data_IF_636814769301
#
_entry.id   IF_636814769301
#
_cell.length_a   1.000
_cell.length_b   1.000
_cell.length_c   1.000
_cell.angle_alpha   90.00
_cell.angle_beta   90.00
_cell.angle_gamma   90.00
#
_symmetry.space_group_name_H-M   'P 1'
#
loop_
_entity.id
_entity.type
_entity.pdbx_description
1 polymer ?
#
# COMPACT_ATOMS: atom_id res chain seq x y z
N UNK A 1 22.46 -3.11 -20.48
CA UNK A 1 23.78 -2.55 -20.54
C UNK A 1 23.96 -0.77 -21.26
N UNK A 2 23.44 0.03 -20.57
CA UNK A 2 23.97 1.21 -21.07
C UNK A 2 25.62 1.75 -21.04
N UNK A 3 26.30 2.00 -22.23
CA UNK A 3 27.59 2.31 -22.33
C UNK A 3 27.64 4.23 -21.48
N UNK A 4 28.85 3.58 -20.53
CA UNK A 4 29.28 5.37 -19.85
C UNK A 4 29.26 6.08 -20.66
N UNK A 5 29.22 5.96 -21.38
CA UNK A 5 29.19 7.34 -23.23
C UNK A 5 28.12 8.47 -23.25
N UNK A 6 26.97 7.94 -22.69
CA UNK A 6 25.51 8.06 -22.89
C UNK A 6 24.76 9.05 -21.85
N UNK A 7 25.38 8.99 -21.00
CA UNK A 7 24.66 9.98 -19.57
C UNK A 7 25.07 11.19 -19.61
N UNK A 8 24.39 12.15 -19.54
CA UNK A 8 24.80 13.52 -19.24
C UNK A 8 25.06 13.66 -17.48
N UNK A 9 26.36 14.84 -17.36
CA UNK A 9 26.28 14.96 -15.69
C UNK A 9 25.40 15.68 -14.93
N UNK A 10 24.20 15.60 -15.56
CA UNK A 10 22.91 15.99 -14.98
C UNK A 10 21.74 14.69 -15.54
N UNK A 11 21.40 14.45 -13.90
CA UNK A 11 20.66 13.39 -13.82
C UNK A 11 19.12 13.54 -14.37
N UNK A 12 18.68 14.64 -14.54
CA UNK A 12 17.18 15.25 -14.60
C UNK A 12 17.50 15.14 -16.35
N UNK A 13 18.19 15.56 -16.57
CA UNK A 13 18.70 15.64 -18.73
C UNK A 13 18.67 14.49 -18.83
N UNK A 14 19.42 13.12 -18.21
CA UNK A 14 19.67 11.80 -18.56
C UNK A 14 18.54 11.26 -18.28
N UNK A 15 17.82 11.63 -17.12
CA UNK A 15 16.25 11.04 -17.24
C UNK A 15 14.97 11.36 -18.43
N UNK A 16 14.81 12.64 -18.69
CA UNK A 16 14.71 13.20 -19.61
C UNK A 16 14.53 12.71 -21.07
N UNK A 17 16.13 12.37 -21.66
CA UNK A 17 16.33 11.63 -22.45
C UNK A 17 15.98 10.32 -22.58
N UNK A 18 16.15 9.79 -21.24
CA UNK A 18 16.16 8.41 -21.74
C UNK A 18 13.95 8.06 -21.30
N UNK A 19 13.61 8.79 -20.96
CA UNK A 19 11.94 8.99 -21.31
C UNK A 19 11.10 9.08 -22.31
N UNK A 20 12.06 10.29 -23.18
CA UNK A 20 11.54 11.16 -24.18
C UNK A 20 11.80 10.36 -25.39
N UNK A 21 12.81 9.53 -25.21
CA UNK A 21 13.46 9.16 -25.83
C UNK A 21 13.43 7.35 -26.58
N UNK A 22 14.49 6.56 -25.98
CA UNK A 22 14.62 4.92 -26.29
C UNK A 22 13.06 4.41 -25.01
N UNK A 23 12.77 5.07 -24.00
CA UNK A 23 11.84 3.99 -23.49
C UNK A 23 10.30 4.94 -23.37
N UNK A 24 10.33 5.86 -24.47
CA UNK A 24 8.85 6.08 -24.45
C UNK A 24 7.62 5.74 -24.49
N UNK A 25 7.74 4.75 -25.03
CA UNK A 25 6.76 4.06 -25.10
C UNK A 25 6.45 2.79 -24.21
N UNK A 26 7.18 3.50 -22.54
CA UNK A 26 6.82 2.23 -21.30
C UNK A 26 6.65 3.88 -20.77
N UNK A 27 6.18 4.96 -21.24
CA UNK A 27 6.20 6.41 -20.27
C UNK A 27 4.47 6.35 -20.72
N UNK A 28 3.85 6.31 -19.37
CA UNK A 28 2.45 6.40 -19.46
C UNK A 28 2.24 8.04 -18.81
N UNK A 29 2.99 8.69 -18.55
CA UNK A 29 3.01 10.34 -17.96
C UNK A 29 4.68 10.35 -16.84
N UNK A 30 5.07 11.73 -17.62
CA UNK A 30 6.14 12.55 -16.91
C UNK A 30 6.11 13.99 -17.04
N UNK A 31 6.41 14.10 -15.78
CA UNK A 31 6.16 15.47 -15.31
C UNK A 31 7.71 15.92 -14.70
N UNK A 32 8.60 16.47 -15.17
CA UNK A 32 10.10 16.85 -15.01
C UNK A 32 9.55 17.59 -13.73
N UNK A 33 11.21 17.19 -12.47
CA UNK A 33 11.33 18.55 -11.30
C UNK A 33 11.35 19.72 -11.80
N UNK A 34 10.98 20.66 -11.52
CA UNK A 34 11.39 22.18 -11.69
C UNK A 34 11.17 22.63 -9.83
N UNK A 35 10.76 24.30 -10.05
CA UNK A 35 10.93 24.72 -8.69
C UNK A 35 9.38 25.23 -8.90
N UNK A 36 8.83 24.95 -9.87
CA UNK A 36 7.12 24.99 -9.91
C UNK A 36 6.24 23.92 -9.69
N UNK A 37 6.98 22.67 -10.06
CA UNK A 37 6.52 21.64 -10.40
C UNK A 37 7.59 20.12 -9.40
N UNK A 38 6.14 19.29 -8.29
CA UNK A 38 6.80 17.89 -8.28
C UNK A 38 7.19 17.09 -9.89
N UNK A 39 8.55 16.15 -9.59
CA UNK A 39 8.35 14.99 -10.19
C UNK A 39 7.52 13.85 -9.83
N UNK A 40 7.16 13.80 -10.91
CA UNK A 40 6.03 12.30 -10.94
C UNK A 40 6.47 11.40 -12.71
N UNK A 41 6.93 10.24 -12.71
CA UNK A 41 7.00 9.03 -13.68
C UNK A 41 5.98 8.18 -13.38
N UNK A 42 5.36 7.98 -14.49
CA UNK A 42 4.91 6.61 -14.54
C UNK A 42 5.23 5.57 -15.70
N UNK A 43 5.33 4.63 -15.50
CA UNK A 43 6.36 3.38 -16.18
C UNK A 43 5.29 2.81 -16.36
N UNK A 44 4.97 1.93 -17.28
CA UNK A 44 4.34 0.59 -17.70
C UNK A 44 4.51 0.29 -18.79
N UNK A 45 4.94 -1.24 -18.88
CA UNK A 45 5.51 -1.63 -19.98
C UNK A 45 4.37 -2.28 -20.92
N UNK A 46 4.19 -2.82 -22.29
CA UNK A 46 3.29 -3.60 -22.72
C UNK A 46 2.79 -4.36 -22.51
N UNK A 47 3.90 -5.73 -21.86
CA UNK A 47 3.52 -6.15 -20.88
C UNK A 47 2.62 -6.52 -19.48
N UNK A 48 3.22 -5.28 -18.73
CA UNK A 48 2.66 -5.11 -17.28
C UNK A 48 1.23 -4.14 -18.12
N UNK A 49 1.00 -3.68 -18.92
CA UNK A 49 -0.53 -3.41 -19.41
C UNK A 49 -1.31 -4.56 -19.87
N UNK A 50 -1.16 -5.68 -20.35
CA UNK A 50 -1.69 -6.53 -20.72
C UNK A 50 -1.70 -7.65 -19.62
N UNK A 51 -1.11 -7.72 -18.54
CA UNK A 51 -0.89 -8.12 -17.01
C UNK A 51 -2.20 -7.88 -16.28
N UNK A 52 -2.24 -6.05 -16.42
CA UNK A 52 -3.00 -5.25 -15.47
C UNK A 52 -4.59 -6.16 -16.08
N UNK A 53 -4.39 -6.01 -17.70
CA UNK A 53 -5.99 -6.27 -18.37
C UNK A 53 -6.59 -7.48 -18.04
N UNK A 54 -5.68 -8.27 -18.14
CA UNK A 54 -6.03 -9.87 -17.36
C UNK A 54 -6.33 -9.82 -16.25
N UNK A 55 -5.08 -9.32 -14.88
CA UNK A 55 -5.85 -10.19 -13.98
C UNK A 55 -5.86 -8.92 -12.76
N UNK A 56 -6.10 -7.68 -14.18
CA UNK A 56 -6.11 -6.36 -12.77
C UNK A 56 -7.80 -6.31 -11.98
N UNK A 57 -8.85 -7.17 -12.35
CA UNK A 57 -10.23 -6.85 -12.15
C UNK A 57 -10.61 -7.22 -10.57
N UNK A 58 -9.80 -8.23 -10.14
CA UNK A 58 -10.35 -8.42 -8.71
C UNK A 58 -9.74 -7.49 -7.08
N UNK A 59 -8.56 -7.18 -7.16
CA UNK A 59 -7.25 -6.84 -6.74
C UNK A 59 -6.06 -6.66 -6.92
N UNK A 60 -5.69 -5.06 -6.97
CA UNK A 60 -4.35 -4.55 -7.25
C UNK A 60 -3.76 -4.22 -5.92
N UNK A 61 -2.56 -4.65 -5.39
CA UNK A 61 -1.64 -4.25 -4.79
C UNK A 61 -0.84 -2.93 -5.06
N UNK A 62 -0.48 -2.12 -3.96
CA UNK A 62 0.05 -0.97 -4.19
C UNK A 62 0.93 -0.61 -2.90
N UNK A 63 2.09 -0.21 -2.79
CA UNK A 63 2.94 -0.23 -1.81
C UNK A 63 4.39 0.72 -2.35
N UNK A 64 4.70 1.88 -1.49
CA UNK A 64 5.46 2.29 -1.53
C UNK A 64 7.02 2.24 -0.91
N UNK A 65 8.34 1.99 -1.24
CA UNK A 65 9.15 1.40 -1.51
C UNK A 65 10.32 2.42 -1.26
N UNK A 66 10.80 2.65 0.00
CA UNK A 66 12.03 3.63 0.10
C UNK A 66 13.50 3.53 0.03
N UNK A 67 14.61 4.52 -0.04
CA UNK A 67 15.73 4.36 -0.17
C UNK A 67 16.39 3.76 -1.37
N UNK A 68 15.65 2.79 -2.18
CA UNK A 68 15.62 2.85 -3.88
C UNK A 68 16.79 3.65 -4.62
N UNK A 69 16.82 5.00 -4.13
CA UNK A 69 17.59 6.08 -5.54
C UNK A 69 18.06 6.99 -4.50
N UNK A 70 19.06 7.74 -4.96
CA UNK A 70 20.09 8.26 -4.06
C UNK A 70 19.28 9.91 -4.08
N UNK A 71 17.92 10.17 -4.64
CA UNK A 71 17.61 11.35 -4.47
C UNK A 71 16.08 10.74 -3.34
N UNK A 72 16.19 9.89 -2.72
CA UNK A 72 14.84 9.42 -1.37
C UNK A 72 13.35 9.42 -2.47
N UNK A 73 13.82 9.63 -3.65
CA UNK A 73 11.97 9.46 -4.28
C UNK A 73 11.28 8.35 -3.54
N UNK A 74 9.80 8.40 -3.52
CA UNK A 74 9.73 7.15 -3.48
C UNK A 74 8.98 6.06 -4.76
N UNK A 75 9.33 4.90 -4.45
CA UNK A 75 8.85 4.20 -5.57
C UNK A 75 7.50 3.53 -5.26
N UNK A 76 6.56 3.82 -5.91
CA UNK A 76 5.32 3.17 -5.60
C UNK A 76 5.25 1.68 -6.83
N UNK A 77 5.03 0.52 -6.35
CA UNK A 77 5.19 -0.46 -7.52
C UNK A 77 3.38 -0.84 -7.37
N UNK A 78 2.92 -0.78 -8.49
CA UNK A 78 1.68 -1.48 -8.34
C UNK A 78 1.70 -3.55 -8.93
N UNK A 79 1.20 -4.23 -8.59
CA UNK A 79 1.39 -5.64 -8.55
C UNK A 79 -0.12 -6.48 -8.41
N UNK A 80 -0.21 -7.27 -9.35
CA UNK A 80 -1.66 -7.89 -9.71
C UNK A 80 -0.92 -9.36 -9.28
N UNK A 81 -1.84 -10.39 -9.34
CA UNK A 81 -2.25 -11.65 -8.82
C UNK A 81 -2.72 -12.93 -10.30
N UNK A 82 -1.24 -13.05 -10.85
CA UNK A 82 -1.74 -14.20 -11.80
C UNK A 82 -2.56 -15.30 -11.33
N UNK A 83 -2.93 -16.32 -12.65
CA UNK A 83 -3.85 -17.50 -12.63
C UNK A 83 -3.06 -18.69 -11.16
N UNK A 84 -1.71 -18.18 -11.17
CA UNK A 84 -0.54 -19.05 -10.50
C UNK A 84 -0.22 -19.06 -9.06
N UNK A 85 -1.04 -17.77 -8.85
CA UNK A 85 -1.09 -17.04 -7.25
C UNK A 85 0.46 -16.12 -7.23
N UNK A 86 1.00 -16.02 -8.20
CA UNK A 86 2.91 -14.78 -8.14
C UNK A 86 1.81 -13.64 -7.97
N UNK A 87 2.88 -12.66 -7.81
CA UNK A 87 2.46 -11.08 -7.87
C UNK A 87 3.46 -11.11 -9.24
N UNK A 88 2.63 -10.21 -9.77
CA UNK A 88 3.67 -9.54 -10.89
C UNK A 88 3.19 -7.96 -10.91
N UNK A 89 4.55 -7.32 -11.20
CA UNK A 89 4.58 -5.75 -11.65
C UNK A 89 3.54 -5.57 -12.67
N UNK A 90 2.88 -4.39 -12.70
CA UNK A 90 2.35 -3.78 -13.41
C UNK A 90 2.45 -2.44 -13.91
N UNK A 91 2.77 -1.44 -12.55
CA UNK A 91 3.29 -0.21 -12.84
C UNK A 91 4.23 0.24 -12.30
N UNK A 92 4.93 1.10 -12.10
CA UNK A 92 5.94 1.96 -11.55
C UNK A 92 5.80 3.58 -11.43
N UNK A 93 6.05 3.70 -10.32
CA UNK A 93 5.58 5.42 -9.88
C UNK A 93 6.52 5.78 -9.78
N UNK A 94 7.71 6.75 -9.70
CA UNK A 94 8.47 7.46 -9.34
C UNK A 94 7.88 8.92 -8.70
N UNK A 95 7.68 9.19 -7.49
CA UNK A 95 7.52 10.25 -7.40
C UNK A 95 8.31 11.65 -6.76
N UNK A 96 8.46 12.65 -6.77
CA UNK A 96 9.21 13.53 -6.21
C UNK A 96 9.00 13.65 -4.37
N UNK A 97 7.93 13.38 -3.82
CA UNK A 97 7.68 13.59 -2.99
C UNK A 97 6.48 12.72 -2.76
N UNK A 98 5.85 12.05 -1.25
CA UNK A 98 4.89 11.52 -0.92
C UNK A 98 3.67 12.35 -0.99
N UNK A 99 2.95 13.28 -0.79
CA UNK A 99 2.07 14.43 -1.00
C UNK A 99 0.84 13.92 -1.64
N UNK A 100 -0.29 13.78 -0.90
CA UNK A 100 -1.63 12.93 -1.69
C UNK A 100 -1.83 13.52 -3.14
N UNK A 101 -1.56 15.11 -3.04
CA UNK A 101 -1.61 15.73 -4.62
C UNK A 101 -1.00 14.83 -5.13
N UNK A 102 0.56 14.96 -5.24
CA UNK A 102 1.40 14.10 -6.55
C UNK A 102 0.79 12.52 -6.65
N UNK A 103 0.51 11.82 -5.60
CA UNK A 103 0.20 10.22 -5.98
C UNK A 103 -1.06 10.31 -6.73
N UNK A 104 -1.87 11.31 -6.39
CA UNK A 104 -3.31 11.41 -6.88
C UNK A 104 -3.09 11.79 -8.56
N UNK A 105 -2.29 13.17 -9.04
CA UNK A 105 -1.77 13.32 -10.34
C UNK A 105 -1.67 11.44 -10.95
N UNK A 106 -0.38 11.45 -10.12
CA UNK A 106 0.17 9.50 -11.09
C UNK A 106 -0.97 8.83 -11.10
N UNK A 107 -1.85 8.71 -10.24
CA UNK A 107 -3.43 7.63 -10.47
C UNK A 107 -4.21 8.04 -11.19
N UNK A 108 -4.13 9.48 -12.09
CA UNK A 108 -5.04 10.12 -12.34
C UNK A 108 -4.55 9.61 -13.99
N UNK A 109 -3.63 9.68 -14.19
CA UNK A 109 -2.75 9.57 -15.74
C UNK A 109 -2.64 8.03 -15.79
N UNK A 110 -2.20 7.35 -14.83
CA UNK A 110 -2.45 5.54 -14.85
C UNK A 110 -4.04 5.35 -15.38
N UNK A 111 -5.19 6.02 -14.68
CA UNK A 111 -6.72 5.27 -14.46
C UNK A 111 -6.97 4.74 -16.07
N UNK A 112 -6.37 5.26 -17.19
CA UNK A 112 -6.85 5.09 -18.60
C UNK A 112 -6.45 4.01 -19.08
N UNK A 113 -5.44 3.17 -18.19
CA UNK A 113 -4.88 2.01 -18.60
C UNK A 113 -5.50 0.82 -18.16
N UNK A 114 -6.42 0.46 -17.01
CA UNK A 114 -7.36 0.10 -16.62
C UNK A 114 -8.82 -0.22 -17.30
N UNK A 115 -9.17 -1.32 -18.27
CA UNK A 115 -10.04 -1.38 -18.48
C UNK A 115 -11.79 -1.41 -17.93
N UNK A 116 -11.50 -1.42 -16.86
CA UNK A 116 -12.41 -1.00 -15.30
C UNK A 116 -11.72 -1.16 -14.25
N UNK A 117 -12.46 0.11 -13.13
CA UNK A 117 -11.47 -0.01 -11.99
C UNK A 117 -11.60 -1.48 -11.77
N UNK A 118 -10.41 -1.70 -10.48
CA UNK A 118 -10.50 -3.13 -9.86
C UNK A 118 -11.82 -3.07 -8.81
N UNK A 119 -12.25 -3.82 -8.08
CA UNK A 119 -13.27 -3.89 -7.27
C UNK A 119 -12.08 -3.88 -5.91
N UNK A 120 -11.39 -3.98 -5.73
CA UNK A 120 -10.42 -3.30 -4.21
C UNK A 120 -8.88 -2.88 -4.49
N UNK A 121 -8.27 -1.97 -3.43
CA UNK A 121 -7.14 -1.92 -3.75
C UNK A 121 -6.52 -2.29 -2.67
N UNK A 122 -5.43 -3.07 -2.62
CA UNK A 122 -4.87 -3.26 -1.26
C UNK A 122 -3.38 -2.80 -1.01
N UNK A 123 -3.55 -1.71 -0.10
CA UNK A 123 -2.39 -0.70 0.49
C UNK A 123 -1.92 -0.85 2.04
N UNK A 124 -0.79 -0.28 2.02
CA UNK A 124 -0.59 0.20 3.62
C UNK A 124 -1.24 1.06 4.32
N UNK A 125 -1.21 1.46 5.45
CA UNK A 125 -1.86 2.10 5.96
C UNK A 125 -1.73 3.87 6.01
N UNK A 126 -1.01 4.01 4.75
CA UNK A 126 -1.11 5.43 4.59
C UNK A 126 -2.29 6.17 3.65
N UNK A 127 -2.28 7.65 4.65
CA UNK A 127 -3.55 8.70 4.23
C UNK A 127 -3.42 8.59 2.64
N UNK A 128 -2.18 9.13 2.66
CA UNK A 128 -1.93 9.84 1.20
C UNK A 128 -2.17 8.90 -0.24
N UNK A 129 -2.11 7.41 -0.06
CA UNK A 129 -2.47 6.60 -0.90
C UNK A 129 -3.77 6.55 -0.72
N UNK A 130 -4.80 5.99 0.43
CA UNK A 130 -5.83 5.62 0.81
C UNK A 130 -6.67 6.81 0.03
N UNK A 131 -6.34 8.08 0.36
CA UNK A 131 -7.08 9.11 0.04
C UNK A 131 -7.00 9.44 -1.66
N UNK A 132 -5.95 9.66 -1.93
CA UNK A 132 -5.45 9.27 -3.39
C UNK A 132 -6.29 8.09 -4.36
N UNK A 133 -6.21 6.78 -3.87
CA UNK A 133 -7.05 5.91 -4.81
C UNK A 133 -8.78 6.84 -4.45
N UNK A 134 -9.15 6.63 -3.23
CA UNK A 134 -10.58 6.90 -3.25
C UNK A 134 -10.99 8.19 -3.98
N UNK A 135 -10.30 8.85 -4.40
CA UNK A 135 -10.30 10.28 -5.20
C UNK A 135 -10.30 9.78 -6.53
N UNK A 136 -9.72 8.86 -7.11
CA UNK A 136 -9.24 8.19 -8.45
C UNK A 136 -9.85 7.04 -9.13
N UNK A 137 -10.21 6.12 -8.24
CA UNK A 137 -11.26 5.00 -8.27
C UNK A 137 -12.17 4.95 -7.31
N UNK A 138 -13.19 5.79 -7.04
CA UNK A 138 -14.25 5.95 -6.12
C UNK A 138 -15.24 4.47 -6.41
N UNK A 139 -14.92 3.96 -7.20
CA UNK A 139 -15.48 2.73 -7.36
C UNK A 139 -14.93 1.62 -6.71
N UNK A 140 -13.99 1.96 -5.99
CA UNK A 140 -12.71 0.43 -6.05
C UNK A 140 -12.85 0.43 -3.90
N UNK A 141 -12.85 -0.42 -3.75
CA UNK A 141 -12.78 -0.46 -1.87
C UNK A 141 -11.06 -0.34 -1.84
N UNK A 142 -10.86 0.12 -0.72
CA UNK A 142 -9.59 0.21 -0.43
C UNK A 142 -9.30 -1.21 1.13
N UNK A 143 -8.20 -1.59 1.05
CA UNK A 143 -8.30 -2.56 2.08
C UNK A 143 -6.93 -2.52 2.72
N UNK A 144 -6.59 -2.25 3.99
CA UNK A 144 -5.31 -2.18 4.56
C UNK A 144 -4.74 -3.90 4.20
N UNK A 145 -3.15 -3.80 4.29
CA UNK A 145 -2.03 -5.11 4.18
C UNK A 145 -2.27 -5.64 5.86
N UNK A 146 -2.86 -7.27 6.09
CA UNK A 146 -2.86 -7.47 7.02
C UNK A 146 -1.69 -7.86 7.74
N UNK A 147 -0.39 -7.97 6.97
CA UNK A 147 1.14 -8.08 7.29
C UNK A 147 1.57 -6.42 7.91
N UNK A 148 1.23 -5.38 7.36
CA UNK A 148 1.42 -4.16 7.79
C UNK A 148 0.56 -3.55 8.99
N UNK A 149 -0.78 -4.25 9.26
CA UNK A 149 -1.20 -4.21 10.16
C UNK A 149 -1.03 -4.55 11.06
N UNK A 150 -0.07 -5.95 10.98
CA UNK A 150 0.34 -6.60 12.34
C UNK A 150 1.59 -6.10 12.71
N UNK A 151 2.37 -5.78 11.94
CA UNK A 151 3.95 -4.91 11.68
C UNK A 151 3.40 -3.74 12.97
N UNK A 152 2.85 -2.85 12.11
CA UNK A 152 2.66 -1.24 13.17
C UNK A 152 1.98 -1.97 14.72
N UNK A 153 0.98 -2.81 14.97
CA UNK A 153 0.89 -3.40 15.87
C UNK A 153 1.61 -3.38 16.75
N UNK A 154 2.65 -4.40 16.18
CA UNK A 154 4.08 -4.77 17.14
C UNK A 154 5.09 -3.93 17.35
N UNK A 155 5.34 -3.09 16.14
CA UNK A 155 6.65 -1.67 16.77
C UNK A 155 5.81 -1.03 18.01
N UNK A 156 4.43 -0.57 17.63
CA UNK A 156 4.13 0.44 18.64
C UNK A 156 3.56 -0.08 20.33
N UNK A 157 3.63 -1.38 20.13
CA UNK A 157 3.55 -2.69 21.39
C UNK A 157 5.08 -2.50 21.89
N UNK A 158 6.01 -2.22 21.17
CA UNK A 158 7.38 -2.67 21.89
C UNK A 158 7.65 -0.92 22.34
N UNK A 159 7.25 0.14 22.07
CA UNK A 159 7.47 1.35 22.49
C UNK A 159 7.20 1.51 23.91
N UNK A 160 7.95 2.23 25.17
CA UNK A 160 7.67 2.42 26.27
C UNK A 160 6.45 2.80 26.68
N UNK A 161 5.44 3.95 25.75
CA UNK A 161 4.50 4.48 25.89
C UNK A 161 3.23 3.42 25.85
N UNK A 162 2.66 2.16 25.19
CA UNK A 162 2.22 0.69 25.55
C UNK A 162 2.23 0.63 26.81
N UNK A 163 2.97 0.90 27.47
CA UNK A 163 2.85 0.04 29.04
C UNK A 163 3.03 -1.42 28.64
N UNK A 164 3.51 -2.50 27.83
CA UNK A 164 3.71 -3.44 27.49
C UNK A 164 5.04 -3.33 26.93
N UNK A 165 5.98 -2.32 26.45
CA UNK A 165 7.57 -2.62 26.05
C UNK A 165 8.06 -3.86 27.00
N UNK A 166 9.23 -4.41 26.60
CA UNK A 166 10.06 -5.09 27.16
C UNK A 166 9.83 -7.22 27.24
N UNK A 167 11.02 -7.67 27.67
CA UNK A 167 11.04 -9.31 27.78
C UNK A 167 9.76 -9.42 28.15
N UNK A 168 9.95 -8.78 29.57
CA UNK A 168 9.08 -9.65 30.52
C UNK A 168 7.24 -9.18 30.20
N UNK A 169 6.85 -8.43 28.88
CA UNK A 169 5.75 -8.02 28.95
C UNK A 169 5.47 -8.84 27.53
N UNK A 170 6.37 -10.09 26.94
CA UNK A 170 5.93 -10.67 25.62
C UNK A 170 4.59 -11.51 25.56
N UNK A 171 4.12 -12.34 26.77
CA UNK A 171 3.05 -12.23 27.27
C UNK A 171 2.21 -11.92 26.83
N UNK A 172 1.96 -10.25 27.34
CA UNK A 172 0.73 -8.96 27.26
C UNK A 172 0.64 -8.91 25.79
N UNK A 173 1.72 -8.64 24.86
CA UNK A 173 2.11 -8.41 23.56
C UNK A 173 1.28 -9.80 22.66
N UNK A 174 1.90 -10.86 22.85
CA UNK A 174 1.30 -12.34 22.14
C UNK A 174 -0.34 -12.54 22.73
N UNK A 175 -0.92 -12.00 24.05
CA UNK A 175 -2.17 -11.77 23.95
C UNK A 175 -2.90 -10.74 22.76
N UNK A 176 -2.30 -9.54 23.46
CA UNK A 176 -3.37 -8.54 23.05
C UNK A 176 -2.55 -8.99 21.30
N UNK A 177 -1.74 -9.22 20.33
CA UNK A 177 -2.05 -9.81 18.96
C UNK A 177 -2.97 -11.42 18.57
N UNK A 178 -2.98 -12.10 19.37
CA UNK A 178 -3.72 -12.98 19.50
C UNK A 178 -5.40 -12.42 19.49
N UNK A 179 -5.59 -11.32 20.13
CA UNK A 179 -7.10 -10.53 20.23
C UNK A 179 -7.31 -9.46 18.57
N UNK A 180 -5.96 -9.31 17.98
CA UNK A 180 -5.80 -8.62 16.93
C UNK A 180 -6.05 -9.80 15.90
N UNK A 181 -5.83 -10.44 15.60
CA UNK A 181 -5.60 -11.76 14.68
C UNK A 181 -7.49 -12.67 14.85
N UNK A 182 -8.20 -12.79 16.36
CA UNK A 182 -9.23 -12.96 16.30
C UNK A 182 -10.39 -11.73 15.47
N UNK A 183 -10.15 -10.65 16.07
CA UNK A 183 -11.01 -9.64 15.46
C UNK A 183 -10.66 -9.53 13.74
N UNK A 184 -9.38 -9.84 13.45
CA UNK A 184 -9.43 -9.65 12.14
C UNK A 184 -10.11 -10.87 11.30
N UNK A 185 -10.24 -12.51 12.34
CA UNK A 185 -11.29 -13.31 11.52
C UNK A 185 -12.69 -13.25 11.66
N UNK A 186 -13.20 -12.04 12.45
CA UNK A 186 -14.68 -11.58 12.42
C UNK A 186 -15.20 -11.46 10.94
N UNK A 187 -16.26 -12.76 10.73
CA UNK A 187 -17.27 -12.09 9.15
C UNK A 187 -18.38 -11.38 9.33
N UNK A 188 -18.82 -11.31 10.64
CA UNK A 188 -19.77 -9.95 10.36
C UNK A 188 -19.27 -8.71 11.20
N UNK A 189 -19.69 -7.39 11.09
CA UNK A 189 -19.76 -6.36 11.47
C UNK A 189 -19.70 -6.28 13.33
N UNK A 190 -21.38 -6.94 13.41
CA UNK A 190 -21.47 -7.40 14.54
C UNK A 190 -20.73 -8.36 15.57
N UNK A 191 -19.75 -9.27 15.21
CA UNK A 191 -19.34 -10.04 15.95
C UNK A 191 -17.63 -9.48 16.16
N UNK A 192 -17.39 -8.30 14.94
CA UNK A 192 -16.29 -7.54 15.65
C UNK A 192 -16.39 -6.53 16.60
N UNK A 193 -18.18 -5.76 16.56
CA UNK A 193 -18.22 -4.88 17.84
C UNK A 193 -18.25 -5.39 18.85
N UNK A 194 -18.82 -6.84 19.00
CA UNK A 194 -18.60 -7.88 20.52
C UNK A 194 -17.59 -8.29 21.00
N UNK A 195 -16.35 -8.60 19.57
CA UNK A 195 -14.82 -8.94 19.65
C UNK A 195 -14.14 -7.60 20.24
N UNK A 196 -14.64 -6.26 20.22
CA UNK A 196 -13.98 -5.27 20.08
C UNK A 196 -14.13 -4.36 21.35
N UNK A 197 -15.42 -4.66 22.08
CA UNK A 197 -15.85 -4.53 23.29
C UNK A 197 -15.07 -5.75 24.61
N UNK A 198 -15.38 -7.08 24.22
CA UNK A 198 -13.91 -8.04 24.48
C UNK A 198 -12.85 -7.34 24.80
N UNK A 199 -11.96 -6.84 23.85
CA UNK A 199 -10.56 -6.28 24.01
C UNK A 199 -10.70 -5.13 24.59
N UNK A 200 -11.64 -4.27 24.73
CA UNK A 200 -11.14 -3.04 25.82
C UNK A 200 -11.80 -3.34 27.57
N UNK A 201 -12.78 -4.79 27.96
CA UNK A 201 -12.70 -5.33 29.13
C UNK A 201 -11.90 -6.11 29.53
N UNK A 202 -10.75 -7.22 28.03
CA UNK A 202 -9.87 -7.56 28.74
C UNK A 202 -8.90 -6.80 29.54
N UNK A 203 -8.34 -5.90 28.39
CA UNK A 203 -7.12 -4.93 28.45
C UNK A 203 -7.27 -3.56 29.03
N UNK A 204 -8.15 -3.41 30.26
CA UNK A 204 -8.95 -2.38 30.72
C UNK A 204 -8.01 -1.79 31.79
N UNK A 205 -6.88 -2.18 32.02
CA UNK A 205 -5.49 -1.61 32.96
C UNK A 205 -4.80 -1.33 31.81
N UNK A 206 -4.47 -1.83 30.58
CA UNK A 206 -3.91 -1.30 29.55
C UNK A 206 -4.54 0.06 29.21
N UNK A 207 -4.32 0.50 30.05
CA UNK A 207 -5.06 2.17 28.88
C UNK A 207 -4.80 2.56 27.89
N UNK A 208 -3.65 2.61 27.41
CA UNK A 208 -2.79 3.18 26.38
C UNK A 208 -2.75 2.40 25.17
N UNK A 209 -2.85 0.87 25.64
CA UNK A 209 -2.96 -0.18 24.43
C UNK A 209 -4.53 0.57 24.18
N UNK A 210 -5.96 -0.23 24.96
CA UNK A 210 -7.35 -0.01 24.48
C UNK A 210 -7.56 1.42 23.63
N UNK A 211 -6.23 2.46 24.36
CA UNK A 211 -6.47 4.17 23.55
C UNK A 211 -6.25 4.07 21.81
N UNK A 212 -4.98 3.20 21.96
CA UNK A 212 -4.00 2.75 20.67
C UNK A 212 -5.16 2.05 19.68
N UNK A 213 -5.61 1.08 20.12
CA UNK A 213 -6.51 0.28 19.35
C UNK A 213 -8.26 0.60 19.05
N UNK A 214 -8.33 1.39 19.42
CA UNK A 214 -9.93 2.40 19.70
C UNK A 214 -9.43 3.50 18.48
N UNK A 215 -8.53 4.46 18.45
CA UNK A 215 -7.96 5.78 17.86
C UNK A 215 -7.35 5.03 16.35
N UNK A 216 -7.22 4.10 16.21
CA UNK A 216 -5.94 3.80 15.04
C UNK A 216 -6.62 2.18 14.21
N UNK A 217 -7.55 1.21 15.13
CA UNK A 217 -7.92 0.05 14.59
C UNK A 217 -9.51 0.08 14.62
N UNK A 218 -9.93 0.63 15.63
CA UNK A 218 -11.51 -0.01 15.78
C UNK A 218 -12.45 0.63 14.66
N UNK A 219 -12.51 1.91 14.44
CA UNK A 219 -12.93 2.49 13.58
C UNK A 219 -12.70 2.43 12.39
N UNK A 220 -12.21 1.31 11.95
CA UNK A 220 -11.67 1.35 10.68
C UNK A 220 -11.55 -0.46 10.64
N UNK A 221 -11.97 -0.69 11.51
CA UNK A 221 -11.67 -2.47 11.41
C UNK A 221 -12.80 -3.09 10.02
N UNK A 222 -13.44 -2.28 9.18
CA UNK A 222 -13.93 -3.22 7.86
C UNK A 222 -13.08 -2.82 6.56
N UNK A 223 -11.66 -1.97 7.02
CA UNK A 223 -10.58 -2.32 6.18
C UNK A 223 -9.54 -2.97 5.62
N UNK A 224 -9.54 -4.15 7.58
CA UNK A 224 -8.58 -4.91 7.55
C UNK A 224 -9.11 -6.28 8.26
N UNK A 225 -10.49 -6.19 8.53
CA UNK A 225 -11.04 -7.63 8.92
C UNK A 225 -11.81 -8.02 7.68
N UNK A 226 -12.29 -9.65 8.36
CA UNK A 226 -12.93 -10.26 7.24
C UNK A 226 -14.56 -9.58 6.85
N UNK A 227 -14.56 -9.31 7.96
CA UNK A 227 -16.25 -8.61 7.43
C UNK A 227 -16.89 -7.64 6.73
N UNK A 228 -15.43 -6.79 6.33
CA UNK A 228 -15.18 -5.92 5.18
C UNK A 228 -15.07 -6.42 3.72
N UNK A 229 -14.18 -7.77 3.42
CA UNK A 229 -13.71 -8.68 2.84
C UNK A 229 -14.93 -9.56 2.18
N UNK A 230 -16.14 -9.39 2.65
CA UNK A 230 -16.94 -10.70 2.31
C UNK A 230 -17.38 -10.84 0.56
N UNK A 231 -16.35 -10.40 -0.38
CA UNK A 231 -16.20 -10.25 -1.70
C UNK A 231 -15.15 -11.18 -2.28
N UNK A 232 -14.95 -11.64 -3.29
CA UNK A 232 -13.77 -12.09 -4.35
C UNK A 232 -12.81 -10.77 -4.34
N UNK A 233 -11.81 -11.21 -3.34
CA UNK A 233 -10.29 -10.10 -3.64
C UNK A 233 -9.17 -10.90 -3.58
N UNK A 234 -9.70 -11.86 -4.61
CA UNK A 234 -8.38 -12.46 -4.36
C UNK A 234 -7.71 -13.96 -3.75
N UNK A 235 -8.22 -13.66 -2.32
CA UNK A 235 -8.32 -14.73 -1.28
C UNK A 235 -6.94 -13.97 -0.63
N UNK A 236 -6.36 -13.03 -0.66
CA UNK A 236 -5.20 -12.39 -0.31
C UNK A 236 -5.57 -11.44 0.99
N UNK A 237 -4.29 -11.80 1.51
CA UNK A 237 -4.99 -11.06 2.75
C UNK A 237 -3.63 -9.88 3.63
N UNK A 238 -2.42 -10.43 2.46
CA UNK A 238 -1.21 -9.69 2.80
C UNK A 238 -0.78 -9.39 1.17
N UNK A 239 -0.36 -8.14 0.96
CA UNK A 239 0.52 -7.31 0.32
C UNK A 239 2.51 -8.05 0.15
N UNK A 240 2.62 -8.83 0.60
CA UNK A 240 3.83 -9.55 0.68
C UNK A 240 4.41 -9.60 -0.93
N UNK A 241 3.77 -10.30 -1.89
CA UNK A 241 4.19 -9.90 -3.22
C UNK A 241 4.87 -8.97 -3.55
N UNK A 242 4.42 -8.14 -3.31
CA UNK A 242 5.06 -6.51 -3.08
C UNK A 242 6.57 -6.78 -2.46
N UNK A 243 6.53 -6.79 -1.69
CA UNK A 243 8.41 -7.24 -0.68
C UNK A 243 9.14 -8.60 -1.47
N UNK A 244 8.48 -8.80 -2.52
CA UNK A 244 9.19 -9.99 -3.12
C UNK A 244 10.51 -9.32 -4.23
N UNK A 245 9.76 -8.33 -4.77
CA UNK A 245 10.53 -7.59 -6.14
C UNK A 245 10.82 -6.48 -5.76
N UNK A 246 11.30 -5.85 -4.47
CA UNK A 246 12.30 -5.04 -4.08
C UNK A 246 13.43 -5.61 -3.29
#
# INVERSE_FOLDING_TARGET
MMRKNQQHKDDATSTSRLLEGPFKDYVIFYQPYSPQTDLVIVLQTPSMRDNLQEYGRDIVFMDATHGVNQYGFPLFTLLVRDSHGHGIPVTYIILGNEKQETLQLALEELKPTFPVPPRCFMVDKDQAEINSIRKVFNESDVLLCWYHVTQAVTRWLSRSESGVSGPEKADSRAHIMQFMSELKSCSTEHEFKKKSEMFHCQFKNLKDVCKYFRNHWETIGHLWSNFGRCYKHGDSDTNNLIERYL
#
